data_IF_245990778492
#
_entry.id   IF_245990778492
#
_cell.length_a   1.000
_cell.length_b   1.000
_cell.length_c   1.000
_cell.angle_alpha   90.00
_cell.angle_beta   90.00
_cell.angle_gamma   90.00
#
_symmetry.space_group_name_H-M   'P 1'
#
loop_
_entity.id
_entity.type
_entity.pdbx_description
1 polymer ?
#
# COMPACT_ATOMS: atom_id res chain seq x y z
N UNK A 1 -1.68 -3.60 0.26
CA UNK A 1 -3.23 -3.67 0.91
C UNK A 1 -3.58 -3.15 2.42
N UNK A 2 -3.06 -2.68 2.84
CA UNK A 2 -3.14 -1.91 4.27
C UNK A 2 -4.27 -0.61 4.48
N UNK A 3 -4.14 0.48 2.89
CA UNK A 3 -4.44 1.42 2.78
C UNK A 3 -5.83 1.10 1.75
N UNK A 4 -5.73 0.25 1.17
CA UNK A 4 -7.29 -0.36 0.84
C UNK A 4 -8.26 -0.81 2.04
N UNK A 5 -7.45 -1.92 2.96
CA UNK A 5 -8.41 -1.86 4.21
C UNK A 5 -8.72 -0.93 5.00
N UNK A 6 -8.30 0.26 4.70
CA UNK A 6 -8.22 1.85 5.30
C UNK A 6 -9.92 2.23 4.97
N UNK A 7 -9.68 2.38 3.54
CA UNK A 7 -10.52 2.84 2.29
C UNK A 7 -11.81 1.87 2.57
N UNK A 8 -12.12 0.33 2.84
CA UNK A 8 -13.19 -0.52 3.12
C UNK A 8 -13.55 0.61 4.74
N UNK A 9 -12.67 0.30 5.86
CA UNK A 9 -13.75 0.56 6.86
C UNK A 9 -14.49 2.04 6.84
N UNK A 10 -13.79 3.15 6.09
CA UNK A 10 -13.81 4.29 6.18
C UNK A 10 -15.42 4.51 4.94
N UNK A 11 -15.77 3.50 4.73
CA UNK A 11 -17.36 2.80 3.86
C UNK A 11 -16.68 2.65 2.50
N UNK A 12 -15.56 2.63 1.68
CA UNK A 12 -15.61 2.58 0.60
C UNK A 12 -15.70 0.83 0.09
N UNK A 13 -16.58 0.83 -1.13
CA UNK A 13 -17.01 -0.57 -1.55
C UNK A 13 -15.90 -1.16 -2.02
N UNK A 14 -16.07 -2.32 -1.44
CA UNK A 14 -15.08 -3.52 -2.13
C UNK A 14 -15.05 -3.70 -2.79
N UNK A 15 -15.75 -3.94 -3.84
CA UNK A 15 -16.02 -4.95 -5.39
C UNK A 15 -15.36 -3.51 -5.96
N UNK A 16 -15.81 -2.03 -5.37
CA UNK A 16 -15.68 -1.20 -6.81
C UNK A 16 -13.95 -0.49 -6.20
N UNK A 17 -13.23 -1.01 -5.01
CA UNK A 17 -12.01 -0.69 -4.46
C UNK A 17 -11.38 -2.01 -5.46
N UNK A 18 -11.50 -2.87 -5.16
CA UNK A 18 -10.65 -4.27 -6.45
C UNK A 18 -11.20 -4.13 -8.14
N UNK A 19 -12.02 -3.11 -8.66
CA UNK A 19 -12.27 -2.92 -9.61
C UNK A 19 -11.45 -2.00 -10.11
N UNK A 20 -11.27 -1.25 -9.27
CA UNK A 20 -10.34 0.03 -9.62
C UNK A 20 -9.03 0.36 -9.63
N UNK A 21 -8.19 -1.15 -9.06
CA UNK A 21 -7.14 -0.92 -9.16
C UNK A 21 -6.69 -1.84 -9.77
N UNK A 22 -8.03 -2.64 -10.35
CA UNK A 22 -7.46 -4.02 -11.83
C UNK A 22 -7.38 -3.00 -12.95
N UNK A 23 -8.49 -1.86 -13.03
CA UNK A 23 -9.10 -0.89 -14.07
C UNK A 23 -7.47 -0.19 -14.15
N UNK A 24 -6.74 0.25 -13.53
CA UNK A 24 -5.57 0.66 -12.93
C UNK A 24 -4.52 0.09 -14.27
N UNK A 25 -4.55 -1.41 -14.10
CA UNK A 25 -3.72 -2.01 -14.86
C UNK A 25 -2.80 -3.53 -13.91
N UNK A 26 -2.81 -3.18 -12.63
CA UNK A 26 -2.65 -4.51 -11.45
C UNK A 26 -3.60 -5.90 -11.99
N UNK A 27 -2.55 -6.96 -11.69
CA UNK A 27 -3.61 -8.19 -12.12
C UNK A 27 -4.73 -8.62 -11.45
N UNK A 28 -4.62 -8.01 -10.70
CA UNK A 28 -6.00 -8.20 -9.01
C UNK A 28 -6.21 -7.20 -8.17
N UNK A 29 -7.05 -6.94 -7.93
CA UNK A 29 -7.31 -6.26 -6.64
C UNK A 29 -7.04 -6.34 -5.56
N UNK A 30 -7.08 -5.52 -4.56
CA UNK A 30 -6.28 -5.65 -3.47
C UNK A 30 -6.50 -6.85 -2.55
N UNK A 31 -7.85 -6.85 -2.15
CA UNK A 31 -8.82 -7.96 -1.79
C UNK A 31 -8.96 -9.46 -2.05
N UNK A 32 -8.82 -9.11 -3.48
CA UNK A 32 -8.38 -10.29 -4.31
C UNK A 32 -7.46 -11.36 -4.03
N UNK A 33 -6.46 -10.06 -4.37
CA UNK A 33 -5.17 -10.80 -4.15
C UNK A 33 -4.73 -11.16 -2.59
N UNK A 34 -5.18 -10.42 -1.65
CA UNK A 34 -5.37 -11.13 -0.03
C UNK A 34 -5.80 -12.45 -0.21
N UNK A 35 -6.93 -12.65 -1.07
CA UNK A 35 -7.78 -13.68 -0.52
C UNK A 35 -6.51 -14.93 -1.51
N UNK A 36 -6.25 -14.93 -2.22
CA UNK A 36 -5.49 -16.16 -3.06
C UNK A 36 -4.02 -16.23 -2.24
N UNK A 37 -3.62 -15.24 -1.48
CA UNK A 37 -2.16 -15.58 -0.96
C UNK A 37 -2.25 -15.88 0.80
N UNK A 38 -3.75 -15.64 1.33
CA UNK A 38 -3.88 -16.04 2.35
C UNK A 38 -3.72 -14.66 4.02
N UNK A 39 -5.44 -14.86 3.97
CA UNK A 39 -5.78 -13.76 4.73
C UNK A 39 -4.66 -13.67 6.10
N UNK A 40 -4.61 -15.19 6.77
CA UNK A 40 -3.73 -15.01 7.96
C UNK A 40 -2.40 -14.87 7.73
N UNK A 41 -1.65 -15.14 6.45
CA UNK A 41 0.01 -14.77 6.54
C UNK A 41 -0.04 -13.15 6.12
N UNK A 42 -0.97 -12.45 5.39
CA UNK A 42 -1.05 -11.10 5.16
C UNK A 42 -0.97 -9.74 6.83
N UNK A 43 -2.16 -10.86 7.50
CA UNK A 43 -2.33 -10.32 8.60
C UNK A 43 -0.64 -10.49 9.72
N UNK A 44 0.06 -11.66 9.77
CA UNK A 44 0.91 -12.24 10.47
C UNK A 44 2.45 -10.83 10.01
N UNK A 45 2.02 -10.99 8.46
CA UNK A 45 3.19 -9.62 7.93
C UNK A 45 3.36 -8.46 8.50
N UNK A 46 1.74 -8.12 8.22
CA UNK A 46 0.84 -6.48 8.94
C UNK A 46 1.65 -5.98 10.33
N UNK A 47 1.56 -7.15 11.06
CA UNK A 47 1.93 -7.09 12.88
C UNK A 47 3.82 -6.76 12.75
N UNK A 48 4.32 -7.48 12.13
CA UNK A 48 5.74 -7.24 12.09
C UNK A 48 6.20 -5.98 10.98
N UNK A 49 5.53 -5.90 10.52
CA UNK A 49 5.66 -4.47 9.35
C UNK A 49 5.28 -3.03 10.63
N UNK A 50 4.48 -3.09 11.28
CA UNK A 50 3.75 -2.41 12.29
C UNK A 50 4.67 -2.39 13.00
N UNK A 51 4.93 -3.28 13.62
CA UNK A 51 6.29 -3.31 15.08
C UNK A 51 7.37 -2.17 14.48
N UNK A 52 7.76 -2.81 13.11
CA UNK A 52 9.70 -2.13 12.70
C UNK A 52 9.30 -0.71 12.83
N UNK A 53 8.02 0.11 12.29
CA UNK A 53 7.68 1.15 11.69
C UNK A 53 6.47 1.63 12.37
N UNK A 54 5.62 1.46 13.34
CA UNK A 54 5.18 1.80 14.52
C UNK A 54 3.82 2.46 13.56
N UNK A 55 3.26 3.37 13.89
CA UNK A 55 2.10 4.44 13.67
C UNK A 55 2.06 4.44 12.25
N UNK A 56 3.01 4.69 11.72
CA UNK A 56 3.37 5.08 10.23
C UNK A 56 2.91 3.79 9.25
N UNK A 57 2.68 2.39 9.26
CA UNK A 57 2.69 0.77 9.09
C UNK A 57 0.85 0.56 9.92
N UNK A 58 0.44 1.28 11.03
CA UNK A 58 -0.58 0.78 11.46
C UNK A 58 -1.40 -0.21 10.65
N UNK A 59 -1.93 -0.98 11.23
CA UNK A 59 -2.50 -2.07 10.40
C UNK A 59 -4.01 -1.62 10.55
N UNK A 60 -4.83 -1.50 9.51
CA UNK A 60 -6.32 -1.31 9.31
C UNK A 60 -6.47 -2.34 10.55
N UNK A 61 -8.16 -1.79 11.32
CA UNK A 61 -8.70 -2.82 11.99
C UNK A 61 -9.34 -3.63 11.50
N UNK A 62 -9.66 -3.41 10.34
CA UNK A 62 -11.05 -4.57 9.52
C UNK A 62 -9.79 -5.64 9.31
N UNK A 63 -8.77 -5.72 8.75
CA UNK A 63 -7.60 -6.62 8.37
C UNK A 63 -7.96 -7.85 9.71
N UNK A 64 -7.87 -6.73 11.12
CA UNK A 64 -7.23 -7.78 12.11
C UNK A 64 -8.95 -8.41 12.46
N UNK A 65 -9.99 -7.75 12.01
CA UNK A 65 -11.57 -8.68 12.15
C UNK A 65 -12.14 -9.49 11.43
N UNK A 66 -11.20 -9.21 10.16
CA UNK A 66 -11.77 -10.48 9.22
C UNK A 66 -10.70 -11.95 9.61
N UNK A 67 -9.65 -12.02 10.33
CA UNK A 67 -8.83 -12.76 10.46
C UNK A 67 -8.86 -13.40 12.10
N UNK A 68 -9.01 -12.27 12.85
CA UNK A 68 -8.93 -12.66 14.97
C UNK A 68 -10.14 -12.99 14.92
N UNK A 69 -11.29 -12.41 14.73
CA UNK A 69 -12.59 -12.12 15.43
C UNK A 69 -13.27 -13.43 13.99
N UNK A 70 -13.17 -13.48 12.49
CA UNK A 70 -14.39 -14.03 11.57
C UNK A 70 -13.45 -15.29 11.12
N UNK A 71 -12.12 -15.28 11.67
CA UNK A 71 -11.48 -16.73 10.99
C UNK A 71 -10.90 -16.78 9.38
N UNK A 72 -11.39 -15.87 8.83
CA UNK A 72 -11.21 -16.00 7.07
C UNK A 72 -9.77 -16.24 6.75
N UNK A 73 -9.60 -17.41 6.17
CA UNK A 73 -8.25 -17.45 5.34
C UNK A 73 -8.38 -16.91 4.01
N UNK A 74 -9.01 -16.93 3.37
CA UNK A 74 -8.86 -16.10 2.33
C UNK A 74 -9.24 -17.90 1.06
N UNK A 75 -9.08 -17.64 -0.35
CA UNK A 75 -9.15 -18.61 -1.07
C UNK A 75 -8.84 -20.39 -0.52
N UNK A 76 -8.30 -20.64 -0.12
CA UNK A 76 -7.45 -21.50 0.87
C UNK A 76 -8.81 -22.26 1.77
N UNK A 77 -9.57 -21.37 2.57
CA UNK A 77 -10.58 -21.93 3.68
C UNK A 77 -11.77 -21.34 3.14
N UNK A 78 -11.77 -21.04 1.58
CA UNK A 78 -12.72 -21.04 0.63
C UNK A 78 -13.80 -19.71 0.72
N UNK A 79 -13.28 -18.64 2.08
CA UNK A 79 -14.02 -17.25 2.10
C UNK A 79 -13.05 -17.09 2.71
N UNK A 80 -12.99 -15.12 2.03
CA UNK A 80 -12.14 -14.57 2.18
C UNK A 80 -12.83 -13.41 2.94
N UNK A 81 -12.44 -12.10 2.08
CA UNK A 81 -13.18 -11.07 1.54
C UNK A 81 -14.07 -11.29 0.24
N UNK A 82 -13.90 -12.07 0.18
CA UNK A 82 -15.25 -12.88 -1.06
C UNK A 82 -15.40 -14.50 -0.60
N UNK A 83 -16.24 -14.79 -1.49
CA UNK A 83 -16.88 -16.35 -1.25
C UNK A 83 -16.37 -17.26 -2.43
N UNK A 84 -15.46 -17.32 -2.23
CA UNK A 84 -14.95 -19.00 -2.86
C UNK A 84 -15.79 -19.62 -3.62
N UNK A 85 -16.19 -19.96 -3.88
CA UNK A 85 -17.72 -20.72 -4.34
C UNK A 85 -17.55 -21.42 -5.72
N UNK A 86 -16.67 -22.58 -6.25
CA UNK A 86 -16.13 -22.85 -7.97
C UNK A 86 -16.24 -21.66 -9.07
N UNK A 87 -16.76 -21.61 -10.05
CA UNK A 87 -15.99 -20.57 -10.65
C UNK A 87 -16.62 -19.34 -10.00
N UNK A 88 -17.22 -19.28 -9.42
CA UNK A 88 -18.12 -17.77 -9.18
C UNK A 88 -17.79 -17.12 -7.92
N UNK A 89 -17.32 -15.53 -8.11
CA UNK A 89 -16.75 -15.10 -7.10
C UNK A 89 -17.57 -13.65 -6.64
N UNK A 90 -18.19 -13.60 -5.13
CA UNK A 90 -18.99 -13.17 -4.85
C UNK A 90 -18.47 -12.20 -3.47
N UNK A 91 -18.73 -11.13 -2.94
CA UNK A 91 -18.31 -10.45 -1.86
C UNK A 91 -19.19 -11.29 -0.91
N UNK A 92 -18.11 -11.67 0.28
CA UNK A 92 -18.84 -12.09 1.29
C UNK A 92 -19.12 -10.95 2.53
N UNK A 93 -20.43 -11.68 2.57
CA UNK A 93 -21.81 -10.72 3.51
C UNK A 93 -21.33 -10.64 4.68
N UNK A 94 -20.56 -11.67 5.45
CA UNK A 94 -20.21 -11.15 7.01
C UNK A 94 -19.24 -10.16 6.79
N UNK A 95 -18.29 -9.67 5.79
CA UNK A 95 -17.91 -8.08 5.83
C UNK A 95 -18.34 -7.03 5.72
N UNK A 96 -19.31 -7.13 5.65
CA UNK A 96 -20.57 -6.10 6.20
C UNK A 96 -20.86 -5.84 7.41
N UNK A 97 -20.89 -7.03 8.14
CA UNK A 97 -20.85 -6.88 10.12
C UNK A 97 -19.50 -6.15 10.18
N UNK A 98 -18.51 -6.98 10.05
CA UNK A 98 -17.44 -6.14 10.61
C UNK A 98 -16.93 -5.45 10.22
N UNK A 99 -17.39 -4.37 8.69
CA UNK A 99 -17.00 -3.12 8.90
C UNK A 99 -18.18 -2.33 9.47
N UNK A 100 -19.11 -2.48 9.64
CA UNK A 100 -19.77 -1.85 10.70
C UNK A 100 -19.31 -2.02 12.48
N UNK A 101 -18.84 -2.84 12.93
CA UNK A 101 -18.14 -3.28 14.33
C UNK A 101 -17.09 -2.21 14.33
N UNK A 102 -16.02 -2.44 13.23
CA UNK A 102 -15.20 -1.62 13.14
C UNK A 102 -15.58 0.31 13.26
N UNK A 103 -16.11 0.57 12.49
CA UNK A 103 -16.73 1.44 12.18
C UNK A 103 -17.63 2.07 13.68
N UNK A 104 -17.82 1.18 14.50
CA UNK A 104 -18.71 1.78 15.48
C UNK A 104 -17.41 1.95 16.82
N UNK A 105 -16.30 0.95 16.70
CA UNK A 105 -15.38 0.79 16.85
C UNK A 105 -14.45 1.97 17.23
N UNK A 106 -14.18 2.70 16.05
CA UNK A 106 -13.77 3.62 15.68
C UNK A 106 -14.01 5.38 15.48
N UNK A 107 -15.41 4.87 15.94
CA UNK A 107 -16.34 6.62 15.47
C UNK A 107 -16.00 6.94 14.13
N UNK A 108 -15.82 6.18 13.39
CA UNK A 108 -16.29 6.55 11.90
C UNK A 108 -17.08 6.27 11.25
N UNK A 109 -17.81 7.51 10.50
CA UNK A 109 -18.69 7.64 9.70
C UNK A 109 -18.46 6.81 8.41
N UNK A 110 -19.54 6.24 7.85
CA UNK A 110 -19.19 6.26 6.22
C UNK A 110 -19.54 7.09 5.50
N UNK A 111 -18.61 6.61 4.41
CA UNK A 111 -18.66 7.49 3.13
C UNK A 111 -18.41 7.50 2.15
N UNK A 112 -19.28 7.24 0.91
CA UNK A 112 -18.51 7.33 -0.09
C UNK A 112 -17.43 7.78 -0.94
N UNK A 113 -16.49 6.94 -1.18
CA UNK A 113 -15.00 6.87 -1.72
C UNK A 113 -14.63 6.92 -3.54
N UNK A 114 -14.70 7.64 -3.65
CA UNK A 114 -14.63 7.39 -5.14
C UNK A 114 -13.44 7.21 -5.67
N UNK A 115 -13.38 6.67 -7.50
CA UNK A 115 -12.51 6.15 -7.92
C UNK A 115 -10.72 6.60 -7.70
N UNK A 116 -10.89 7.88 -8.16
CA UNK A 116 -9.58 9.28 -8.09
C UNK A 116 -8.80 9.09 -6.51
N UNK A 117 -9.77 9.06 -5.39
CA UNK A 117 -9.14 8.77 -4.35
C UNK A 117 -8.42 7.39 -4.31
N UNK A 118 -9.40 6.50 -4.27
CA UNK A 118 -8.84 4.75 -4.27
C UNK A 118 -7.52 5.28 -4.99
N UNK A 119 -7.07 5.68 -5.73
CA UNK A 119 -6.01 5.53 -6.85
C UNK A 119 -5.02 5.82 -6.17
N UNK A 120 -5.68 7.64 -6.00
CA UNK A 120 -4.27 8.20 -5.27
C UNK A 120 -3.71 7.74 -4.00
N UNK A 121 -4.60 7.27 -2.78
CA UNK A 121 -4.23 6.50 -1.78
C UNK A 121 -3.48 5.28 -1.88
N UNK A 122 -3.85 4.74 -2.72
CA UNK A 122 -3.17 3.13 -2.75
C UNK A 122 -2.36 3.27 -3.78
N UNK A 123 -1.84 4.05 -4.91
CA UNK A 123 -0.48 4.46 -5.33
C UNK A 123 0.27 5.42 -4.78
N UNK A 124 -0.22 6.43 -4.72
CA UNK A 124 1.05 7.09 -3.85
C UNK A 124 1.34 6.64 -2.66
N UNK A 125 1.35 6.16 -2.17
CA UNK A 125 1.50 5.55 -0.82
C UNK A 125 2.50 4.32 -1.11
N UNK A 126 2.56 3.30 -2.24
CA UNK A 126 2.96 2.64 -2.67
C UNK A 126 4.47 3.37 -3.34
N UNK A 127 4.60 4.59 -3.66
CA UNK A 127 5.42 5.72 -4.34
C UNK A 127 6.40 6.46 -3.44
N UNK A 128 5.33 6.68 -1.97
CA UNK A 128 6.13 7.23 -1.31
C UNK A 128 7.04 5.86 -0.71
N UNK A 129 6.33 4.80 -0.51
CA UNK A 129 7.54 3.59 0.25
C UNK A 129 8.82 2.83 -0.82
N UNK A 130 8.32 3.23 -1.78
CA UNK A 130 9.72 3.03 -3.09
C UNK A 130 10.30 4.47 -2.67
N UNK A 131 10.15 5.47 -3.01
CA UNK A 131 11.14 6.25 -2.78
C UNK A 131 11.92 6.29 -1.28
N UNK A 132 11.17 5.95 0.13
CA UNK A 132 11.84 5.66 1.09
C UNK A 132 12.75 4.51 1.15
N UNK A 133 12.99 3.54 0.32
CA UNK A 133 13.32 2.37 0.32
C UNK A 133 14.70 2.52 -0.59
N UNK A 134 14.71 3.67 -1.46
CA UNK A 134 15.69 4.43 -2.19
C UNK A 134 16.58 5.27 -0.93
N UNK A 135 16.03 5.85 -0.29
CA UNK A 135 16.87 6.95 0.81
C UNK A 135 17.29 6.08 2.32
N UNK A 136 16.64 4.28 2.13
CA UNK A 136 16.94 4.08 2.95
C UNK A 136 18.34 3.02 2.40
N UNK A 137 18.61 3.23 1.24
CA UNK A 137 19.32 2.43 0.68
C UNK A 137 19.10 1.06 0.84
N UNK A 138 17.99 0.88 0.49
CA UNK A 138 17.37 -0.97 0.33
C UNK A 138 17.08 -1.46 -0.78
N UNK A 139 17.55 -0.42 -1.78
CA UNK A 139 18.10 -0.50 -3.20
C UNK A 139 18.66 0.47 -3.34
N UNK A 140 19.42 0.56 -4.62
CA UNK A 140 20.64 1.73 -5.04
C UNK A 140 20.32 2.94 -6.26
N UNK A 141 19.42 1.74 -7.34
CA UNK A 141 18.74 2.26 -8.36
C UNK A 141 17.30 2.58 -8.49
N UNK A 142 16.79 3.55 -8.71
CA UNK A 142 15.15 3.89 -9.22
C UNK A 142 14.86 2.81 -10.32
N UNK A 143 15.40 2.43 -11.88
CA UNK A 143 15.68 1.45 -12.65
C UNK A 143 15.48 0.07 -11.75
N UNK A 144 16.19 -0.31 -11.15
CA UNK A 144 15.78 -1.82 -10.18
C UNK A 144 15.12 -1.83 -9.47
N UNK A 145 14.41 -1.08 -8.53
CA UNK A 145 13.54 -0.74 -8.14
C UNK A 145 11.98 -1.19 -9.08
N UNK A 146 12.07 -0.01 -9.80
CA UNK A 146 10.69 0.00 -10.67
C UNK A 146 10.75 -1.53 -11.77
N UNK A 147 12.02 -2.14 -11.92
CA UNK A 147 11.97 -3.55 -12.82
C UNK A 147 11.31 -4.42 -11.46
N UNK A 148 11.85 -4.40 -10.28
CA UNK A 148 11.11 -5.52 -9.52
C UNK A 148 9.79 -5.39 -9.10
N UNK A 149 9.77 -3.81 -9.25
CA UNK A 149 7.83 -3.79 -8.73
C UNK A 149 7.07 -4.00 -9.65
N UNK A 150 7.67 -4.16 -11.30
CA UNK A 150 6.58 -4.87 -12.18
C UNK A 150 7.41 -6.33 -12.27
N UNK A 151 7.73 -7.00 -11.93
CA UNK A 151 8.37 -8.51 -12.63
C UNK A 151 7.41 -9.14 -11.02
N UNK A 152 7.54 -8.46 -9.74
CA UNK A 152 7.30 -9.24 -8.57
C UNK A 152 6.23 -9.12 -7.86
N UNK A 153 5.82 -7.42 -7.97
CA UNK A 153 4.29 -7.19 -7.95
C UNK A 153 3.26 -7.14 -8.71
N UNK A 154 3.54 -7.54 -10.24
CA UNK A 154 2.57 -7.21 -11.82
C UNK A 154 2.06 -5.33 -11.21
N UNK A 155 3.11 -4.77 -10.93
CA UNK A 155 2.90 -2.99 -11.48
C UNK A 155 2.69 -3.21 -12.59
N UNK A 156 1.88 -2.44 -13.55
CA UNK A 156 1.63 -2.23 -14.88
C UNK A 156 2.68 -2.13 -15.46
N UNK A 157 3.38 -2.89 -16.33
CA UNK A 157 4.56 -2.68 -17.24
C UNK A 157 4.47 -1.25 -18.11
N UNK A 158 3.42 -0.94 -18.72
CA UNK A 158 2.91 -0.37 -19.86
C UNK A 158 2.99 1.18 -18.95
N UNK A 159 3.40 1.02 -17.57
CA UNK A 159 3.23 2.30 -16.80
C UNK A 159 5.00 2.51 -16.34
N UNK A 160 5.38 1.50 -16.64
CA UNK A 160 7.81 1.32 -16.38
C UNK A 160 6.92 0.93 -14.40
N UNK A 161 6.47 1.58 -13.99
CA UNK A 161 7.13 1.28 -12.36
C UNK A 161 6.60 2.35 -11.38
N UNK A 162 6.32 2.27 -10.01
CA UNK A 162 5.91 2.95 -9.35
C UNK A 162 6.75 5.11 -9.58
N UNK A 163 7.95 4.34 -9.34
CA UNK A 163 9.08 5.93 -9.62
C UNK A 163 9.09 6.37 -10.96
N UNK A 164 9.03 5.63 -12.14
CA UNK A 164 8.33 6.35 -13.40
C UNK A 164 7.00 6.65 -13.29
N UNK A 165 6.23 6.21 -12.70
CA UNK A 165 4.85 6.82 -12.64
C UNK A 165 4.73 8.27 -12.17
N UNK A 166 5.47 8.59 -10.76
CA UNK A 166 5.69 9.51 -9.75
C UNK A 166 6.13 10.43 -10.71
N UNK A 167 7.40 10.28 -11.69
CA UNK A 167 8.21 11.07 -12.28
C UNK A 167 6.59 11.42 -13.51
N UNK A 168 6.14 10.93 -14.64
CA UNK A 168 4.98 11.29 -15.33
C UNK A 168 4.21 12.00 -14.52
N UNK A 169 3.60 11.60 -13.71
CA UNK A 169 2.74 12.56 -12.80
C UNK A 169 3.71 14.14 -12.47
N UNK A 170 4.95 13.93 -12.32
CA UNK A 170 5.63 15.27 -11.41
C UNK A 170 5.85 15.36 -10.05
N UNK A 171 7.07 14.85 -9.85
CA UNK A 171 7.13 15.00 -8.17
C UNK A 171 6.41 15.75 -7.40
N UNK A 172 6.92 16.56 -7.66
CA UNK A 172 6.21 18.16 -7.39
C UNK A 172 4.86 18.24 -6.61
N UNK A 173 4.03 17.30 -7.98
CA UNK A 173 2.69 17.06 -7.37
C UNK A 173 1.87 16.18 -6.94
N UNK A 174 3.23 15.06 -6.83
CA UNK A 174 3.13 14.02 -5.79
C UNK A 174 3.59 14.02 -4.45
N UNK A 175 4.37 14.89 -4.38
CA UNK A 175 4.49 15.66 -2.78
C UNK A 175 3.30 16.50 -2.35
N UNK A 176 2.71 17.22 -3.21
CA UNK A 176 1.30 18.11 -3.35
C UNK A 176 0.33 17.00 -2.90
N UNK A 177 -0.25 16.01 -3.33
CA UNK A 177 -0.95 14.87 -3.28
C UNK A 177 -0.29 14.27 -1.89
N UNK A 178 0.34 14.02 -1.62
CA UNK A 178 0.79 13.58 -0.24
C UNK A 178 0.60 13.97 0.76
N UNK A 179 0.64 15.24 0.91
CA UNK A 179 0.57 16.28 1.63
C UNK A 179 -1.07 16.71 1.95
N UNK A 180 -1.27 17.06 0.92
CA UNK A 180 -3.13 16.35 1.08
C UNK A 180 -3.83 15.33 1.96
N UNK A 181 -2.86 14.63 1.66
CA UNK A 181 -3.62 13.08 2.07
C UNK A 181 -2.74 12.50 3.86
N UNK A 182 -2.22 12.77 3.81
CA UNK A 182 -1.15 13.45 4.88
C UNK A 182 -2.21 14.24 6.16
N UNK A 183 -2.90 15.70 5.56
CA UNK A 183 -3.66 16.16 6.51
C UNK A 183 -5.14 15.88 7.32
N UNK A 184 -5.38 14.82 5.88
CA UNK A 184 -6.90 13.67 6.09
C UNK A 184 -6.78 12.84 6.98
N UNK A 185 -5.72 12.19 6.56
CA UNK A 185 -4.99 10.40 6.94
C UNK A 185 -4.25 10.43 7.60
N UNK A 186 -3.25 11.46 7.75
CA UNK A 186 -2.31 11.65 9.09
C UNK A 186 -1.09 10.71 8.67
N UNK A 187 -0.17 10.76 9.03
CA UNK A 187 1.69 10.66 8.96
C UNK A 187 1.80 9.41 8.06
N UNK A 188 1.03 8.35 7.73
CA UNK A 188 1.69 7.25 7.02
C UNK A 188 1.87 8.16 5.62
N UNK A 189 0.99 8.88 5.20
CA UNK A 189 0.81 10.13 3.80
C UNK A 189 1.80 11.02 3.94
N UNK A 190 2.65 10.64 5.25
CA UNK A 190 4.47 11.91 5.21
C UNK A 190 5.26 11.85 4.00
N UNK A 191 5.44 12.83 3.13
CA UNK A 191 6.09 12.44 2.27
C UNK A 191 7.71 12.18 2.34
N UNK A 192 8.31 11.10 2.48
CA UNK A 192 9.89 10.52 2.24
C UNK A 192 10.97 11.80 1.66
N UNK A 193 11.76 11.89 2.85
CA UNK A 193 12.61 13.00 2.32
C UNK A 193 13.19 13.21 0.84
N UNK A 194 13.43 12.10 0.44
CA UNK A 194 13.75 12.27 -0.81
C UNK A 194 12.90 12.67 -2.14
N UNK A 195 11.78 12.14 -1.92
CA UNK A 195 10.00 12.92 -2.96
C UNK A 195 10.19 14.98 -2.11
N UNK A 196 10.84 15.28 -1.07
CA UNK A 196 10.44 16.28 -1.04
C UNK A 196 12.11 17.21 -1.35
N UNK A 197 13.28 16.39 -1.50
CA UNK A 197 14.60 16.98 -1.60
C UNK A 197 14.37 17.03 -3.31
N UNK A 198 13.95 15.99 -4.16
CA UNK A 198 13.99 16.54 -5.43
C UNK A 198 12.40 17.05 -5.99
N UNK A 199 11.78 17.05 -5.12
CA UNK A 199 10.33 18.36 -5.51
C UNK A 199 11.21 19.96 -5.45
N UNK A 200 11.64 19.99 -4.42
CA UNK A 200 12.92 21.54 -4.45
C UNK A 200 13.41 21.53 -5.53
N UNK A 201 14.18 20.74 -6.24
CA UNK A 201 15.24 20.80 -6.71
C UNK A 201 14.63 20.47 -8.59
N UNK A 202 13.53 20.48 -8.42
CA UNK A 202 12.54 20.13 -9.70
C UNK A 202 13.27 19.12 -10.54
N UNK A 203 13.83 18.06 -10.12
CA UNK A 203 13.68 16.41 -10.13
C UNK A 203 12.77 15.74 -10.08
N UNK A 204 13.48 14.80 -11.05
CA UNK A 204 12.87 13.39 -11.06
C UNK A 204 13.76 12.00 -10.61
N UNK A 205 12.91 11.05 -10.31
CA UNK A 205 14.02 9.41 -10.13
C UNK A 205 14.58 8.98 -11.27
N UNK A 206 14.45 9.69 -12.31
CA UNK A 206 15.36 8.58 -14.05
C UNK A 206 15.96 10.44 -14.25
N UNK A 207 16.32 11.45 -13.32
CA UNK A 207 17.20 12.18 -14.27
C UNK A 207 18.74 11.87 -14.05
N UNK A 208 19.63 12.44 -14.75
CA UNK A 208 21.17 12.29 -14.84
C UNK A 208 21.77 12.30 -13.50
N UNK A 209 21.69 13.45 -12.82
CA UNK A 209 21.97 13.89 -11.26
C UNK A 209 21.37 13.35 -10.56
N UNK A 210 20.14 12.18 -10.43
CA UNK A 210 19.55 11.46 -9.24
C UNK A 210 20.26 11.04 -8.09
N UNK A 211 21.24 10.71 -8.59
CA UNK A 211 22.50 9.52 -7.60
C UNK A 211 23.01 10.59 -6.32
N UNK A 212 23.25 11.57 -6.44
CA UNK A 212 23.45 13.25 -5.82
C UNK A 212 22.39 12.89 -4.62
N UNK A 213 21.43 12.98 -4.87
CA UNK A 213 19.81 13.56 -4.00
C UNK A 213 20.28 11.94 -2.84
N UNK A 214 20.56 10.35 -3.30
CA UNK A 214 20.82 9.25 -2.13
C UNK A 214 21.48 9.87 -1.18
N UNK A 215 21.55 9.44 0.53
CA UNK A 215 22.79 10.08 1.24
C UNK A 215 23.91 9.29 0.97
N UNK A 216 24.84 9.12 1.37
CA UNK A 216 25.89 8.20 1.30
C UNK A 216 25.71 6.79 1.62
N UNK A 217 26.15 6.01 1.08
CA UNK A 217 26.27 4.78 1.75
C UNK A 217 27.08 4.49 2.27
N UNK A 218 26.12 3.93 3.79
CA UNK A 218 26.96 3.84 5.18
C UNK A 218 27.48 2.43 4.83
N UNK A 219 29.09 2.72 5.65
CA UNK A 219 29.62 1.19 5.91
C UNK A 219 28.40 0.56 6.69
N UNK A 220 28.05 -0.43 5.97
CA UNK A 220 26.71 -1.69 6.62
C UNK A 220 27.71 -2.58 7.00
N UNK A 221 28.03 -1.80 8.50
CA UNK A 221 28.17 -2.99 9.63
C UNK A 221 27.78 -3.14 10.70
N UNK A 222 26.73 -2.60 10.67
CA UNK A 222 25.88 -2.22 11.91
C UNK A 222 24.61 -2.89 12.30
N UNK A 223 24.01 -3.49 11.28
CA UNK A 223 22.46 -3.47 11.87
C UNK A 223 22.25 -5.37 11.01
N UNK A 224 22.96 -6.32 11.46
CA UNK A 224 22.32 -7.61 11.49
C UNK A 224 23.29 -8.05 12.29
N UNK A 225 22.44 -8.38 13.67
CA UNK A 225 22.75 -9.50 14.94
C UNK A 225 22.04 -8.96 16.30
N UNK A 226 21.04 -8.43 16.40
CA UNK A 226 19.60 -8.05 17.73
C UNK A 226 18.46 -8.17 16.91
N UNK A 227 17.78 -9.28 17.84
CA UNK A 227 16.53 -9.73 17.57
C UNK A 227 16.07 -11.16 16.35
N UNK A 228 17.55 -11.63 16.32
CA UNK A 228 17.03 -13.44 16.48
C UNK A 228 17.48 -13.88 18.04
N UNK A 229 16.57 -14.00 18.74
CA UNK A 229 16.97 -15.09 19.93
C UNK A 229 15.36 -15.20 20.74
#
# INVERSE_FOLDING_TARGET
MNEAAKILQEGGDLATIDKTIYAYGMPMGPFTLTDEVGIDVGHKVAKVLAAAYGERMKVAEILAAVHEDLKLLGAKGGKGFYVHQDKHKSVNPDIAGAVAGVQAKLGVRPRAIERDEILDRCLLIMVNEAARCLEERVVSSPLTLDFAMVLGTGYPPQKGGPLHHADVLGVRAVVERLQRLEATHGMRFAPAKLLTDLAKNNRGFFSDDFASFLPPASDAAGVTAQHIA
#
